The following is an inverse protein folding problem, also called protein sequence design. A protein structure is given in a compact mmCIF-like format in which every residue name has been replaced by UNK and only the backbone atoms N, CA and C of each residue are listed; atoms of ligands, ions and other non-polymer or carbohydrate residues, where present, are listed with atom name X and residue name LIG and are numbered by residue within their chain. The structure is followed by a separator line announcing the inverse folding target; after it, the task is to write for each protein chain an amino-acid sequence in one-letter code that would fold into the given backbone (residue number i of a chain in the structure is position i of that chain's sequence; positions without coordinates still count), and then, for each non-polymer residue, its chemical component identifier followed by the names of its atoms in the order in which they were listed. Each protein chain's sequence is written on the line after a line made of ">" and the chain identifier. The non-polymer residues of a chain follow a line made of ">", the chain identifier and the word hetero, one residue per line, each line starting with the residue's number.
data_IF_491549970177
#
_entry.id   IF_491549970177
#
_cell.length_a   1.000
_cell.length_b   1.000
_cell.length_c   1.000
_cell.angle_alpha   90.00
_cell.angle_beta   90.00
_cell.angle_gamma   90.00
#
_symmetry.space_group_name_H-M   'P 1'
#
loop_
_entity.id
_entity.type
_entity.pdbx_description
1 polymer ?
#
# COMPACT_ATOMS: atom_id res chain seq x y z
N UNK A 1 -25.94 -17.47 20.12
CA UNK A 1 -25.69 -16.74 20.74
C UNK A 1 -24.39 -15.66 19.98
N UNK A 2 -23.28 -16.51 19.71
CA UNK A 2 -22.11 -16.10 18.86
C UNK A 2 -22.57 -15.21 17.64
N UNK A 3 -23.35 -15.60 16.53
CA UNK A 3 -23.51 -15.03 15.64
C UNK A 3 -24.04 -13.92 15.31
N UNK A 4 -25.14 -13.15 16.45
CA UNK A 4 -25.48 -11.82 16.98
C UNK A 4 -24.17 -10.74 17.32
N UNK A 5 -23.52 -11.30 17.92
CA UNK A 5 -22.20 -11.02 18.92
C UNK A 5 -21.71 -10.22 17.61
N UNK A 6 -21.36 -11.14 15.93
CA UNK A 6 -20.16 -11.09 15.20
C UNK A 6 -21.02 -10.06 14.53
N UNK A 7 -22.38 -10.10 14.74
CA UNK A 7 -23.13 -8.88 13.64
C UNK A 7 -23.01 -7.08 14.17
N UNK A 8 -22.87 -7.45 15.50
CA UNK A 8 -23.24 -5.89 15.95
C UNK A 8 -21.74 -5.52 16.13
N UNK A 9 -20.86 -6.26 16.09
CA UNK A 9 -19.43 -6.01 16.07
C UNK A 9 -19.00 -5.12 14.73
N UNK A 10 -19.84 -5.89 14.05
CA UNK A 10 -19.81 -5.44 12.72
C UNK A 10 -20.30 -4.19 12.00
N UNK A 11 -21.28 -3.66 12.58
CA UNK A 11 -21.97 -2.64 12.68
C UNK A 11 -21.74 -1.53 13.36
N UNK A 12 -21.18 -2.19 14.77
CA UNK A 12 -20.68 -0.80 15.41
C UNK A 12 -18.81 -0.56 14.48
N UNK A 13 -17.83 -1.30 13.96
CA UNK A 13 -17.16 -1.06 13.20
C UNK A 13 -17.38 0.37 11.87
N UNK A 14 -18.74 -0.33 11.12
CA UNK A 14 -19.32 0.18 10.31
C UNK A 14 -19.61 1.73 10.80
N UNK A 15 -20.06 1.79 11.75
CA UNK A 15 -20.84 3.04 12.33
C UNK A 15 -19.43 4.31 12.47
N UNK A 16 -18.58 3.53 12.83
CA UNK A 16 -17.61 4.52 13.81
C UNK A 16 -16.51 4.53 12.12
N UNK A 17 -16.42 4.15 11.53
CA UNK A 17 -15.79 4.40 10.65
C UNK A 17 -16.23 5.61 9.29
N UNK A 18 -17.62 5.01 9.20
CA UNK A 18 -18.35 6.12 7.98
C UNK A 18 -18.97 6.99 9.25
N UNK A 19 -19.28 7.47 10.36
CA UNK A 19 -18.94 8.35 11.94
C UNK A 19 -17.26 9.07 11.95
N UNK A 20 -16.15 8.86 11.33
CA UNK A 20 -15.02 9.03 11.39
C UNK A 20 -14.94 9.81 10.75
N UNK A 21 -15.08 9.16 9.22
CA UNK A 21 -14.78 9.95 7.96
C UNK A 21 -15.27 11.00 7.90
N UNK A 22 -16.96 11.04 8.51
CA UNK A 22 -17.94 12.50 8.20
C UNK A 22 -17.24 13.53 9.13
N UNK A 23 -16.73 12.81 10.23
CA UNK A 23 -16.07 14.20 11.24
C UNK A 23 -14.95 14.83 10.85
N UNK A 24 -13.68 13.75 10.39
CA UNK A 24 -12.44 13.86 9.86
C UNK A 24 -12.84 15.33 8.74
N UNK A 25 -13.88 14.62 7.60
CA UNK A 25 -13.62 15.70 6.39
C UNK A 25 -14.35 17.28 6.21
N UNK A 26 -15.11 17.01 7.79
CA UNK A 26 -15.54 18.14 8.30
C UNK A 26 -14.81 19.51 8.90
N UNK A 27 -13.47 18.93 9.55
CA UNK A 27 -12.49 19.44 10.00
C UNK A 27 -11.05 20.09 9.92
N UNK A 28 -10.94 18.89 8.35
CA UNK A 28 -9.61 18.82 7.45
C UNK A 28 -10.69 19.15 6.51
N UNK A 29 -10.16 20.38 5.16
CA UNK A 29 -10.58 20.11 4.27
C UNK A 29 -9.89 19.22 3.24
N UNK A 30 -10.09 17.81 2.91
CA UNK A 30 -9.65 17.09 2.19
C UNK A 30 -10.61 16.88 1.10
N UNK A 31 -10.20 16.65 0.06
CA UNK A 31 -10.79 15.94 -1.03
C UNK A 31 -11.48 14.74 -0.41
N UNK A 32 -12.77 14.76 -1.02
CA UNK A 32 -13.78 13.87 -0.63
C UNK A 32 -13.16 12.18 -0.83
N UNK A 33 -12.71 11.91 -2.04
CA UNK A 33 -12.39 10.46 -2.30
C UNK A 33 -11.43 10.13 -1.28
N UNK A 34 -10.04 10.57 -1.13
CA UNK A 34 -8.64 10.21 -0.19
C UNK A 34 -9.37 9.80 1.42
N UNK A 35 -9.96 10.50 1.73
CA UNK A 35 -10.93 10.38 2.85
C UNK A 35 -12.02 9.51 3.41
N UNK A 36 -12.49 8.92 2.32
CA UNK A 36 -13.37 7.37 2.13
C UNK A 36 -12.53 6.68 2.25
N UNK A 37 -11.55 6.32 0.83
CA UNK A 37 -10.53 5.50 1.19
C UNK A 37 -9.57 5.09 2.79
N UNK A 38 -9.57 6.32 2.97
CA UNK A 38 -8.79 5.89 4.47
C UNK A 38 -9.69 5.21 5.72
N UNK A 39 -10.67 6.12 5.73
CA UNK A 39 -11.79 5.42 6.44
C UNK A 39 -12.43 3.91 5.78
N UNK A 40 -12.47 3.40 4.91
CA UNK A 40 -12.35 2.21 4.17
C UNK A 40 -11.35 1.20 5.09
N UNK A 41 -10.05 1.92 4.68
CA UNK A 41 -8.83 1.32 4.38
C UNK A 41 -8.81 0.42 6.60
N UNK A 42 -8.67 1.63 6.93
CA UNK A 42 -9.18 2.12 8.67
C UNK A 42 -9.95 0.87 9.33
N UNK A 43 -11.20 0.65 8.66
CA UNK A 43 -12.58 -0.06 9.08
C UNK A 43 -11.94 -1.84 8.70
N UNK A 44 -11.50 -2.12 7.23
CA UNK A 44 -10.88 -3.38 6.96
C UNK A 44 -9.87 -3.81 8.05
N UNK A 45 -9.22 -2.37 8.24
CA UNK A 45 -7.81 -3.16 8.95
C UNK A 45 -8.72 -3.57 10.40
N UNK A 46 -9.20 -2.69 11.03
CA UNK A 46 -9.91 -2.94 12.62
C UNK A 46 -10.75 -4.42 12.01
N UNK A 47 -11.31 -4.71 11.28
CA UNK A 47 -11.97 -5.94 11.21
C UNK A 47 -11.02 -7.38 11.30
N UNK A 48 -10.07 -6.83 10.00
CA UNK A 48 -8.73 -7.94 10.00
C UNK A 48 -8.12 -8.23 11.50
N UNK A 49 -8.12 -6.98 12.34
CA UNK A 49 -7.36 -7.20 14.03
C UNK A 49 -8.03 -8.38 14.70
N UNK A 50 -9.73 -8.05 14.70
CA UNK A 50 -10.96 -8.14 15.69
C UNK A 50 -11.18 -10.01 14.83
N UNK A 51 -11.32 -10.25 13.92
CA UNK A 51 -11.66 -11.30 13.52
C UNK A 51 -10.50 -12.22 12.64
N UNK A 52 -8.99 -11.58 13.12
CA UNK A 52 -8.02 -12.66 12.08
C UNK A 52 -8.04 -12.84 10.73
N UNK A 53 -8.62 -11.72 10.18
CA UNK A 53 -9.05 -11.59 8.91
C UNK A 53 -7.59 -11.52 7.63
N UNK A 54 -7.01 -11.91 7.19
CA UNK A 54 -6.01 -11.80 6.00
C UNK A 54 -6.47 -10.88 5.21
N UNK A 55 -7.62 -11.61 4.41
CA UNK A 55 -8.18 -11.09 3.52
C UNK A 55 -8.01 -9.45 3.39
N UNK A 56 -9.34 -8.90 5.02
CA UNK A 56 -9.03 -7.89 5.45
C UNK A 56 -8.53 -6.95 5.69
N UNK A 57 -7.19 -7.80 5.74
CA UNK A 57 -5.97 -6.83 6.23
C UNK A 57 -5.22 -6.48 5.07
N UNK A 58 -5.39 -7.52 3.66
CA UNK A 58 -4.57 -7.03 2.72
C UNK A 58 -5.82 -5.37 1.84
N UNK A 59 -6.84 -6.19 2.12
CA UNK A 59 -7.77 -4.97 1.80
C UNK A 59 -7.84 -3.36 2.17
N UNK A 60 -7.55 -3.56 3.92
CA UNK A 60 -7.36 -1.99 4.47
C UNK A 60 -6.04 -1.99 4.32
N UNK A 61 -5.01 -2.18 4.13
CA UNK A 61 -3.70 -1.55 3.79
C UNK A 61 -3.38 -1.86 2.26
N UNK A 62 -4.55 -1.78 1.37
CA UNK A 62 -4.00 -1.46 0.17
C UNK A 62 -4.64 0.01 -0.05
N UNK A 63 -6.07 -0.16 0.62
CA UNK A 63 -6.69 1.16 0.44
C UNK A 63 -6.17 2.27 1.48
N UNK A 64 -5.33 1.96 2.77
CA UNK A 64 -4.65 3.09 3.22
C UNK A 64 -3.47 3.53 2.88
N UNK A 65 -2.55 2.71 2.20
CA UNK A 65 -1.58 3.11 1.15
C UNK A 65 -2.00 3.83 0.28
N UNK A 66 -3.22 3.46 -0.93
CA UNK A 66 -3.51 4.25 -1.68
C UNK A 66 -4.16 5.92 -1.34
N UNK A 67 -5.06 5.74 -0.02
CA UNK A 67 -5.26 7.15 0.16
C UNK A 67 -4.55 7.75 0.93
N UNK A 68 -3.60 7.10 1.32
CA UNK A 68 -2.34 8.62 2.38
C UNK A 68 -1.76 8.46 0.88
N UNK A 69 -1.13 7.79 -0.06
CA UNK A 69 -0.75 8.44 -1.27
C UNK A 69 -0.95 9.66 -1.94
N UNK A 70 -2.79 9.78 -2.05
CA UNK A 70 -3.34 11.02 -2.84
C UNK A 70 -3.33 12.30 -1.77
N UNK A 71 -3.72 11.55 -0.31
CA UNK A 71 -3.32 13.31 0.56
C UNK A 71 -2.13 13.66 0.10
N UNK A 72 -1.15 12.66 0.36
CA UNK A 72 0.24 13.78 0.41
C UNK A 72 0.35 14.60 -0.92
N UNK A 73 0.36 13.63 -1.99
CA UNK A 73 -0.45 14.09 -3.69
C UNK A 73 -0.61 15.35 -3.83
N UNK A 74 -2.15 15.74 -3.16
CA UNK A 74 -3.04 16.31 -3.25
C UNK A 74 -2.30 17.73 -2.44
N UNK A 75 -1.73 17.63 -1.29
CA UNK A 75 -0.81 18.43 -0.36
C UNK A 75 0.31 19.04 -0.97
N UNK A 76 0.59 18.65 -2.75
CA UNK A 76 2.22 19.09 -3.32
C UNK A 76 3.29 19.24 -2.70
N UNK A 77 3.42 17.85 -1.87
CA UNK A 77 4.52 17.72 -0.70
C UNK A 77 5.65 17.43 -1.74
N UNK A 78 6.61 18.10 -1.87
CA UNK A 78 8.09 18.39 -2.38
C UNK A 78 7.81 18.64 -4.27
N UNK A 79 6.73 19.02 -4.44
CA UNK A 79 6.29 19.22 -6.16
C UNK A 79 6.26 18.43 -6.63
N UNK A 80 5.96 17.28 -6.57
CA UNK A 80 5.87 16.21 -7.56
C UNK A 80 4.95 15.51 -7.91
N UNK A 81 4.76 15.17 -9.03
CA UNK A 81 3.23 14.48 -9.40
C UNK A 81 2.07 13.39 -8.31
N UNK A 82 1.35 13.75 -7.90
CA UNK A 82 0.58 13.01 -7.35
C UNK A 82 0.03 11.48 -7.41
N UNK A 83 0.32 11.07 -8.37
CA UNK A 83 0.51 10.15 -8.80
C UNK A 83 1.82 8.95 -8.48
N UNK A 84 3.39 9.81 -8.29
CA UNK A 84 4.17 9.26 -7.35
C UNK A 84 3.69 9.10 -6.29
N UNK A 85 3.01 9.75 -5.32
CA UNK A 85 2.76 9.41 -4.03
C UNK A 85 1.96 8.75 -3.69
N UNK A 86 1.22 8.39 -4.80
CA UNK A 86 0.34 6.87 -4.95
C UNK A 86 1.05 5.87 -5.23
N UNK A 87 1.79 5.53 -5.80
CA UNK A 87 2.83 4.77 -5.81
C UNK A 87 3.50 4.31 -4.66
N UNK A 88 4.09 4.82 -3.75
CA UNK A 88 5.24 4.99 -2.63
C UNK A 88 3.93 4.49 -1.94
N UNK A 89 3.07 5.07 -1.51
CA UNK A 89 1.74 5.19 -0.89
C UNK A 89 0.95 3.55 -1.02
N UNK A 90 0.99 2.89 -2.00
CA UNK A 90 0.49 1.75 -2.27
C UNK A 90 2.01 1.14 -1.87
N UNK A 91 3.15 0.84 -2.37
CA UNK A 91 4.13 -0.01 -2.07
C UNK A 91 4.18 0.22 -0.20
N UNK A 92 4.14 0.87 0.27
CA UNK A 92 4.04 1.34 1.84
C UNK A 92 3.48 0.07 2.47
N UNK A 93 1.70 0.83 1.81
CA UNK A 93 0.71 -0.58 1.74
C UNK A 93 1.04 -1.97 1.64
N UNK A 94 1.63 -2.20 0.96
CA UNK A 94 2.20 -3.36 0.50
C UNK A 94 2.73 -4.01 1.43
N UNK A 95 3.78 -3.47 2.07
CA UNK A 95 4.94 -3.89 2.98
C UNK A 95 3.87 -4.05 4.07
N UNK A 96 3.44 -2.96 4.62
CA UNK A 96 2.35 -2.66 5.96
C UNK A 96 1.70 -4.47 6.18
N UNK A 97 1.27 -4.63 4.63
CA UNK A 97 0.43 -6.01 5.13
C UNK A 97 1.38 -7.23 5.64
N UNK A 98 2.37 -7.40 5.05
CA UNK A 98 3.71 -8.25 5.27
C UNK A 98 4.03 -8.01 6.96
N UNK A 99 4.10 -6.60 7.43
CA UNK A 99 4.51 -6.41 9.03
C UNK A 99 3.46 -6.74 9.99
N UNK A 100 2.49 -6.23 9.20
CA UNK A 100 1.07 -6.33 10.49
C UNK A 100 1.00 -7.76 10.24
N UNK A 101 0.83 -8.06 9.54
CA UNK A 101 0.85 -10.02 9.64
C UNK A 101 1.52 -10.85 10.02
N UNK A 102 2.65 -10.95 10.41
CA UNK A 102 3.44 -10.89 11.24
C UNK A 102 3.39 -10.49 12.64
N UNK A 103 2.84 -9.19 12.55
CA UNK A 103 3.15 -8.56 14.91
C UNK A 103 1.59 -9.29 15.10
N UNK A 104 0.67 -9.22 14.38
CA UNK A 104 -1.14 -10.13 14.53
C UNK A 104 -1.17 -11.52 14.58
N UNK A 105 0.45 -12.49 14.22
CA UNK A 105 0.74 -13.68 14.05
C UNK A 105 -0.43 -14.41 13.03
N UNK A 106 -0.65 -13.57 11.81
CA UNK A 106 -1.65 -14.01 11.09
C UNK A 106 -0.89 -15.17 10.51
N UNK A 107 -1.53 -15.94 8.91
CA UNK A 107 -0.72 -17.11 8.18
C UNK A 107 0.16 -15.53 6.79
N UNK A 108 1.11 -15.21 7.54
CA UNK A 108 1.91 -14.96 6.25
C UNK A 108 2.38 -15.00 5.10
N UNK A 109 2.21 -14.53 4.13
CA UNK A 109 2.36 -14.44 3.10
C UNK A 109 3.77 -13.69 2.55
N UNK A 110 4.95 -14.07 1.96
CA UNK A 110 5.63 -13.16 1.33
C UNK A 110 5.55 -12.49 -0.12
N UNK A 111 4.04 -12.86 -0.75
CA UNK A 111 3.78 -12.31 -2.03
C UNK A 111 3.73 -10.94 -1.96
N UNK A 112 2.95 -10.20 -0.65
CA UNK A 112 3.17 -8.86 -0.86
C UNK A 112 4.25 -7.90 -1.13
N UNK A 113 5.52 -8.72 -0.71
CA UNK A 113 6.67 -7.65 -0.56
C UNK A 113 6.98 -7.80 -1.91
N UNK A 114 6.77 -8.56 -3.14
CA UNK A 114 6.72 -8.67 -4.38
C UNK A 114 6.84 -6.90 -5.24
N UNK A 115 4.96 -6.92 -5.19
CA UNK A 115 4.28 -5.76 -5.80
C UNK A 115 4.76 -4.50 -4.85
N UNK A 116 5.23 -4.50 -3.40
CA UNK A 116 5.66 -3.49 -2.53
C UNK A 116 7.10 -3.08 -3.09
N UNK A 117 7.75 -3.77 -3.46
CA UNK A 117 9.06 -3.35 -3.42
C UNK A 117 9.33 -2.64 -4.78
N UNK A 118 8.76 -3.35 -5.77
CA UNK A 118 8.10 -2.91 -7.22
C UNK A 118 7.80 -1.46 -6.97
N UNK A 119 6.34 -1.46 -6.47
CA UNK A 119 6.03 0.03 -6.73
C UNK A 119 7.07 1.02 -6.06
N UNK A 120 7.65 0.57 -4.84
CA UNK A 120 8.37 1.75 -3.94
C UNK A 120 9.92 1.83 -5.24
N UNK A 121 10.47 0.78 -5.37
CA UNK A 121 11.33 1.00 -6.83
C UNK A 121 10.88 2.26 -7.81
N UNK A 122 10.01 2.22 -8.39
CA UNK A 122 9.71 2.83 -9.36
C UNK A 122 9.16 3.80 -8.96
N UNK A 123 8.46 4.19 -7.63
CA UNK A 123 7.95 5.37 -7.17
C UNK A 123 9.45 6.40 -6.78
N UNK A 124 10.53 6.12 -6.01
CA UNK A 124 11.79 6.34 -5.92
C UNK A 124 12.15 6.54 -6.92
N UNK A 125 12.38 5.78 -7.95
CA UNK A 125 13.20 6.11 -9.08
C UNK A 125 12.50 7.44 -9.69
N UNK A 126 11.37 8.16 -9.67
CA UNK A 126 10.59 9.10 -10.39
C UNK A 126 11.35 9.96 -9.38
N UNK A 127 11.12 9.98 -7.87
CA UNK A 127 11.20 10.55 -6.68
C UNK A 127 12.44 11.58 -7.07
N UNK A 128 14.06 10.61 -7.17
CA UNK A 128 15.20 10.98 -7.23
C UNK A 128 15.58 11.42 -9.18
N UNK A 129 14.37 11.40 -9.73
CA UNK A 129 15.12 11.78 -11.20
C UNK A 129 14.35 13.48 -10.93
N UNK A 130 13.07 13.70 -10.08
CA UNK A 130 12.29 14.87 -10.22
C UNK A 130 13.53 15.91 -9.29
N UNK A 131 14.29 15.30 -8.57
CA UNK A 131 15.11 16.39 -8.07
C UNK A 131 16.57 16.26 -8.37
N UNK A 132 16.84 14.94 -9.41
CA UNK A 132 18.04 15.11 -10.11
C UNK A 132 19.56 14.91 -9.25
N UNK A 133 18.59 14.07 -8.23
CA UNK A 133 19.70 14.03 -7.50
C UNK A 133 20.68 12.57 -7.72
N UNK A 134 20.63 11.86 -8.94
CA UNK A 134 21.32 11.04 -9.44
C UNK A 134 21.50 11.96 -10.65
N UNK A 135 23.66 11.70 -10.75
CA UNK A 135 24.22 11.91 -12.12
C UNK A 135 23.33 10.96 -13.41
N UNK A 136 23.49 11.67 -14.56
CA UNK A 136 22.40 11.37 -16.03
C UNK A 136 23.45 9.97 -15.81
N UNK A 137 24.61 10.14 -16.28
CA UNK A 137 24.89 8.68 -15.96
C UNK A 137 24.23 7.57 -15.80
N UNK A 138 24.44 7.25 -13.86
CA UNK A 138 23.96 6.12 -13.43
C UNK A 138 22.24 6.26 -13.90
N UNK A 139 21.13 7.37 -14.02
CA UNK A 139 19.85 7.08 -15.02
C UNK A 139 20.08 6.34 -16.37
N UNK A 140 21.15 6.71 -16.95
CA UNK A 140 21.07 6.26 -18.13
C UNK A 140 21.41 4.50 -18.42
N UNK A 141 22.83 4.12 -17.06
CA UNK A 141 23.03 2.83 -16.78
C UNK A 141 21.52 1.91 -16.39
N UNK A 142 21.04 2.52 -15.81
CA UNK A 142 19.95 1.74 -15.17
C UNK A 142 18.63 1.85 -16.10
N UNK A 143 18.64 2.95 -17.00
CA UNK A 143 17.29 2.25 -17.98
C UNK A 143 18.09 1.43 -19.17
N UNK A 144 19.35 1.55 -19.36
CA UNK A 144 19.64 0.20 -20.37
C UNK A 144 19.80 -1.04 -19.96
N UNK A 145 20.23 -0.78 -18.63
CA UNK A 145 20.52 -2.30 -18.21
C UNK A 145 19.30 -3.03 -17.29
N UNK A 146 18.20 -2.45 -16.84
CA UNK A 146 16.90 -2.84 -16.28
C UNK A 146 16.36 -4.26 -16.98
N UNK A 147 16.20 -4.12 -18.40
CA UNK A 147 15.88 -5.47 -19.15
C UNK A 147 16.92 -6.51 -18.98
N UNK A 148 17.83 -6.38 -18.88
CA UNK A 148 19.13 -7.45 -18.87
C UNK A 148 18.82 -8.11 -17.03
N UNK A 149 18.52 -7.24 -16.18
CA UNK A 149 17.87 -7.87 -15.02
C UNK A 149 17.12 -8.41 -15.06
N UNK A 150 15.74 -7.99 -15.50
CA UNK A 150 14.69 -9.14 -15.59
C UNK A 150 15.07 -10.41 -16.24
N UNK A 151 15.85 -9.97 -17.18
CA UNK A 151 16.41 -11.67 -18.27
C UNK A 151 17.38 -12.42 -17.32
N UNK A 152 17.93 -11.90 -16.31
CA UNK A 152 18.63 -13.00 -15.50
C UNK A 152 17.59 -13.58 -14.33
N UNK A 153 17.08 -13.01 -13.44
CA UNK A 153 15.85 -12.74 -12.77
C UNK A 153 14.86 -14.25 -13.09
N UNK A 154 14.66 -14.23 -15.01
CA UNK A 154 13.22 -14.86 -15.17
C UNK A 154 14.31 -16.38 -15.91
N UNK A 155 15.48 -16.49 -15.89
CA UNK A 155 16.56 -17.23 -16.32
C UNK A 155 16.29 -18.04 -14.75
N UNK A 156 16.84 -17.15 -13.58
CA UNK A 156 17.04 -17.75 -12.69
C UNK A 156 15.90 -18.35 -11.93
N UNK A 157 14.78 -18.10 -12.27
CA UNK A 157 13.64 -18.81 -11.92
C UNK A 157 13.44 -19.67 -12.37
N UNK A 158 13.32 -19.69 -14.24
CA UNK A 158 13.05 -21.19 -14.85
C UNK A 158 13.97 -22.48 -13.90
N UNK A 159 15.63 -21.95 -14.18
CA UNK A 159 16.49 -22.86 -13.85
C UNK A 159 15.49 -23.67 -12.50
N UNK A 160 15.64 -22.79 -11.51
CA UNK A 160 15.02 -23.35 -10.00
C UNK A 160 13.29 -24.09 -10.01
N UNK A 161 12.95 -23.92 -11.41
CA UNK A 161 11.54 -24.42 -11.65
C UNK A 161 11.82 -25.52 -11.87
N UNK A 162 13.07 -25.92 -12.66
CA UNK A 162 13.08 -27.16 -13.42
C UNK A 162 14.54 -27.93 -12.94
N UNK A 163 14.65 -27.40 -11.02
CA UNK A 163 15.69 -28.16 -10.01
C UNK A 163 14.47 -28.52 -8.99
N UNK A 164 13.62 -28.33 -8.80
CA UNK A 164 12.33 -28.77 -7.67
C UNK A 164 11.49 -29.76 -8.56
#
# INVERSE_FOLDING_TARGET
>A
MARTRKSNLAFGVILLVVGGVLLVTRFVPMETAPAWLLGLGVGLALIAIVNGSYAALVGGMVLLGLGAGMVLGDRGVAEIPSWTWMLLGLGAGFIGIYVLALILKLRSHWWPLVPGFILLAVGSARYVRHFKLLPPEVVMAVRTWWPAALVVVGVWLLVRAFRS
#
